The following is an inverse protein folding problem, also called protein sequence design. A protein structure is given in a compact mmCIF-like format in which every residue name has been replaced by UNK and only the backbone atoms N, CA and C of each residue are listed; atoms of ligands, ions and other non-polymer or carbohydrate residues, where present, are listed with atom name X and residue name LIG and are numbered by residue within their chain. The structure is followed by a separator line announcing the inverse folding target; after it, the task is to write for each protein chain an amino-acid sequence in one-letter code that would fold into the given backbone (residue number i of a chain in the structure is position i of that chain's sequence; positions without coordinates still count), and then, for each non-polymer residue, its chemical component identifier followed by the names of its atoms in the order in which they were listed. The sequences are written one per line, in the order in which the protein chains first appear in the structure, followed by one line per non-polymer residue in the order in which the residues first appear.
data_IF_316235346442
#
_entry.id   IF_316235346442
#
_cell.length_a   1.000
_cell.length_b   1.000
_cell.length_c   1.000
_cell.angle_alpha   90.00
_cell.angle_beta   90.00
_cell.angle_gamma   90.00
#
_symmetry.space_group_name_H-M   'P 1'
#
loop_
_entity.id
_entity.type
_entity.pdbx_description
1 polymer ?
#
# COMPACT_ATOMS: atom_id res chain seq x y z
N UNK A 1 -8.72 9.09 -13.09
CA UNK A 1 -9.23 7.95 -12.21
C UNK A 1 -9.67 8.25 -10.74
N UNK A 2 -8.66 8.93 -9.88
CA UNK A 2 -9.46 9.09 -8.34
C UNK A 2 -10.91 9.44 -8.21
N UNK A 3 -11.28 10.88 -8.63
CA UNK A 3 -12.61 10.95 -8.80
C UNK A 3 -13.54 10.06 -9.12
N UNK A 4 -13.14 9.68 -10.31
CA UNK A 4 -14.08 8.61 -11.09
C UNK A 4 -14.52 7.26 -10.19
N UNK A 5 -13.29 7.16 -9.71
CA UNK A 5 -13.88 5.68 -7.92
C UNK A 5 -14.21 6.21 -7.12
N UNK A 6 -14.40 7.72 -6.74
CA UNK A 6 -15.23 8.41 -5.72
C UNK A 6 -16.59 8.40 -6.07
N UNK A 7 -16.69 8.58 -7.28
CA UNK A 7 -18.16 8.40 -8.18
C UNK A 7 -18.91 7.11 -8.09
N UNK A 8 -18.28 6.23 -7.95
CA UNK A 8 -18.38 4.65 -8.65
C UNK A 8 -19.60 4.18 -7.25
N UNK A 9 -20.40 3.77 -8.18
CA UNK A 9 -21.80 3.36 -7.49
C UNK A 9 -22.05 2.41 -6.80
N UNK A 10 -20.89 1.19 -7.00
CA UNK A 10 -20.57 0.10 -5.71
C UNK A 10 -19.29 0.06 -5.07
N UNK A 11 -19.17 1.70 -5.00
CA UNK A 11 -18.34 1.76 -3.94
C UNK A 11 -19.21 1.71 -2.34
N UNK A 12 -18.63 1.00 -1.47
CA UNK A 12 -18.83 0.86 -0.27
C UNK A 12 -18.70 2.49 0.69
N UNK A 13 -19.92 2.90 1.35
CA UNK A 13 -19.62 4.41 1.76
C UNK A 13 -19.84 4.27 3.13
N UNK A 14 -20.52 3.27 3.45
CA UNK A 14 -21.14 2.94 4.85
C UNK A 14 -20.38 2.09 5.85
N UNK A 15 -19.40 2.08 5.35
CA UNK A 15 -18.27 1.07 6.47
C UNK A 15 -18.85 1.35 8.01
N UNK A 16 -18.76 0.75 9.02
CA UNK A 16 -18.49 1.04 10.28
C UNK A 16 -17.12 1.97 10.69
N UNK A 17 -17.26 2.73 11.36
CA UNK A 17 -15.95 3.92 12.00
C UNK A 17 -14.96 2.65 12.84
N UNK A 18 -14.05 3.07 12.32
CA UNK A 18 -12.71 2.20 12.82
C UNK A 18 -11.96 3.20 14.14
N UNK A 19 -12.02 2.26 15.15
CA UNK A 19 -11.12 2.75 16.15
C UNK A 19 -9.54 2.59 16.35
N UNK A 20 -9.49 3.36 17.10
CA UNK A 20 -7.62 3.25 16.97
C UNK A 20 -7.01 1.80 17.71
N UNK A 21 -8.20 1.01 18.53
CA UNK A 21 -7.58 0.04 18.64
C UNK A 21 -7.95 -1.32 17.82
N UNK A 22 -8.64 -1.27 17.02
CA UNK A 22 -8.44 -1.64 15.80
C UNK A 22 -7.59 -1.60 15.04
N UNK A 23 -7.01 -0.77 14.39
CA UNK A 23 -5.93 -0.32 13.92
C UNK A 23 -4.71 -0.86 14.27
N UNK A 24 -4.59 -0.72 16.15
CA UNK A 24 -3.64 -1.12 16.53
C UNK A 24 -3.22 -3.05 16.88
N UNK A 25 -4.71 -3.64 16.45
CA UNK A 25 -5.12 -5.13 16.83
C UNK A 25 -4.75 -5.67 15.66
N UNK A 26 -3.53 -4.98 14.54
CA UNK A 26 -3.08 -5.59 13.06
C UNK A 26 -4.87 -6.64 12.17
N UNK A 27 -5.83 -6.37 12.37
CA UNK A 27 -6.74 -6.99 11.40
C UNK A 27 -6.39 -6.01 10.88
N UNK A 28 -6.97 -6.10 9.46
CA UNK A 28 -6.73 -5.32 8.11
C UNK A 28 -7.99 -5.01 7.99
N UNK A 29 -8.20 -3.91 7.81
CA UNK A 29 -9.66 -2.99 7.76
C UNK A 29 -10.03 -2.86 6.33
N UNK A 30 -9.12 -3.36 5.60
CA UNK A 30 -9.57 -3.46 4.11
C UNK A 30 -9.46 -1.78 3.64
N UNK A 31 -9.36 -1.88 2.49
CA UNK A 31 -9.67 -0.87 1.48
C UNK A 31 -10.82 -0.71 0.53
N UNK A 32 -12.03 -0.02 0.92
CA UNK A 32 -13.06 0.02 0.26
C UNK A 32 -13.02 -0.01 -1.61
N UNK A 33 -11.95 0.83 -1.80
CA UNK A 33 -11.57 0.96 -3.04
C UNK A 33 -11.04 -0.48 -3.82
N UNK A 34 -10.37 -0.76 -3.44
CA UNK A 34 -9.68 -2.72 -3.49
C UNK A 34 -10.78 -3.15 -4.37
N UNK A 35 -12.36 -4.09 -3.69
CA UNK A 35 -13.28 -4.54 -4.96
C UNK A 35 -13.16 -4.02 -5.60
N UNK A 36 -13.91 -2.54 -5.78
CA UNK A 36 -14.17 -1.68 -6.90
C UNK A 36 -12.78 -1.57 -8.17
N UNK A 37 -11.94 -1.09 -7.79
CA UNK A 37 -10.76 -0.96 -8.82
C UNK A 37 -10.22 -2.36 -9.30
N UNK A 38 -9.93 -3.53 -8.62
CA UNK A 38 -9.91 -5.01 -9.28
C UNK A 38 -10.74 -5.34 -10.02
N UNK A 39 -12.30 -4.88 -10.11
CA UNK A 39 -12.76 -5.30 -10.95
C UNK A 39 -12.78 -4.59 -12.50
N UNK A 40 -12.63 -2.89 -12.54
CA UNK A 40 -12.37 -2.45 -13.54
C UNK A 40 -11.39 -2.46 -14.56
N UNK A 41 -10.23 -2.91 -13.81
CA UNK A 41 -8.90 -2.27 -14.22
C UNK A 41 -7.79 -3.80 -14.47
N UNK A 42 -8.20 -4.45 -15.31
CA UNK A 42 -7.51 -5.60 -15.11
C UNK A 42 -6.01 -5.78 -15.04
N UNK A 43 -5.11 -4.82 -15.24
CA UNK A 43 -3.71 -4.85 -14.31
C UNK A 43 -3.52 -4.89 -13.46
N UNK A 44 -4.53 -4.50 -12.75
CA UNK A 44 -4.39 -4.28 -10.67
C UNK A 44 -4.92 -5.66 -10.49
N UNK A 45 -6.05 -6.42 -11.04
CA UNK A 45 -6.36 -7.90 -10.72
C UNK A 45 -5.02 -8.36 -10.99
N UNK A 46 -4.24 -8.95 -12.40
CA UNK A 46 -2.99 -8.99 -12.48
C UNK A 46 -2.28 -9.11 -11.63
N UNK A 47 -2.09 -7.84 -11.23
CA UNK A 47 -0.74 -7.10 -10.14
C UNK A 47 -1.20 -8.04 -9.02
N UNK A 48 -2.25 -8.35 -8.55
CA UNK A 48 -2.83 -8.75 -6.94
C UNK A 48 -2.98 -9.98 -7.06
N UNK A 49 -3.56 -10.78 -8.29
CA UNK A 49 -2.94 -12.15 -8.62
C UNK A 49 -1.80 -12.79 -8.71
N UNK A 50 -0.57 -11.98 -9.03
CA UNK A 50 0.61 -11.76 -9.09
C UNK A 50 1.21 -11.87 -7.65
N UNK A 51 1.02 -11.16 -6.61
CA UNK A 51 1.28 -11.06 -5.11
C UNK A 51 0.93 -11.82 -4.43
N UNK A 52 -0.50 -12.32 -5.20
CA UNK A 52 -1.11 -13.64 -3.93
C UNK A 52 -0.23 -14.79 -3.94
N UNK A 53 0.50 -14.84 -4.94
CA UNK A 53 1.60 -16.27 -4.66
C UNK A 53 2.38 -15.96 -3.53
N UNK A 54 2.88 -14.76 -3.29
CA UNK A 54 4.09 -14.37 -2.50
C UNK A 54 3.78 -13.81 -1.18
N UNK A 55 2.02 -13.68 -0.80
CA UNK A 55 1.63 -13.20 0.63
C UNK A 55 -0.01 -12.51 0.38
N UNK A 56 -0.42 -11.61 1.22
CA UNK A 56 -1.41 -11.15 1.03
C UNK A 56 -1.44 -9.83 0.80
N UNK A 57 -1.93 -9.67 -0.94
CA UNK A 57 -1.67 -8.18 -1.67
C UNK A 57 -3.18 -7.21 -0.96
N UNK A 58 -2.66 -6.13 -0.56
CA UNK A 58 -3.36 -5.25 -0.14
C UNK A 58 -3.17 -3.88 -1.46
N UNK A 59 -4.19 -3.23 -1.58
CA UNK A 59 -4.09 -1.58 -2.39
C UNK A 59 -3.90 -0.90 -1.30
N UNK A 60 -2.79 0.10 -2.15
CA UNK A 60 -2.95 1.41 -1.49
C UNK A 60 -3.74 2.25 -1.91
N UNK A 61 -3.94 3.53 -0.54
CA UNK A 61 -4.92 4.60 -1.31
C UNK A 61 -6.64 4.33 -2.37
N UNK A 62 -6.62 4.94 -3.44
CA UNK A 62 -7.35 4.42 -4.48
C UNK A 62 -6.44 4.15 -5.54
N UNK A 63 -5.47 3.47 -5.26
CA UNK A 63 -4.78 2.36 -6.04
C UNK A 63 -3.93 3.57 -7.53
N UNK A 64 -2.82 2.87 -7.86
CA UNK A 64 -3.01 1.33 -8.83
C UNK A 64 -1.92 0.95 -7.57
N UNK A 65 -1.50 1.56 -6.91
CA UNK A 65 -0.15 0.94 -5.63
C UNK A 65 -1.01 -0.40 -5.44
N UNK A 66 0.45 -1.39 -5.19
CA UNK A 66 -0.40 -2.80 -4.32
C UNK A 66 0.84 -2.91 -3.77
N UNK A 67 0.53 -3.84 -2.46
CA UNK A 67 1.66 -4.27 -1.68
C UNK A 67 1.45 -5.36 -0.95
N UNK A 68 2.53 -6.19 -0.64
CA UNK A 68 2.20 -7.01 0.31
C UNK A 68 3.17 -6.97 1.95
N UNK A 69 3.10 -7.50 3.03
CA UNK A 69 3.80 -6.91 4.03
C UNK A 69 4.63 -8.15 4.54
N UNK A 70 6.23 -7.99 5.11
CA UNK A 70 6.60 -9.11 5.18
C UNK A 70 7.25 -8.29 6.65
N UNK A 71 7.39 -9.75 7.36
CA UNK A 71 8.15 -9.16 8.75
C UNK A 71 9.60 -9.36 8.61
N UNK A 72 10.60 -9.29 7.66
CA UNK A 72 11.83 -9.26 7.28
C UNK A 72 12.16 -8.53 5.82
N UNK A 73 13.82 -8.04 5.59
CA UNK A 73 13.84 -7.65 4.58
C UNK A 73 14.13 -8.99 3.52
N UNK A 74 14.63 -10.22 4.25
CA UNK A 74 15.18 -11.08 3.60
C UNK A 74 14.18 -11.57 2.83
N UNK A 75 12.93 -11.89 3.31
CA UNK A 75 11.52 -12.39 2.97
C UNK A 75 10.95 -11.66 2.19
N UNK A 76 10.99 -10.41 1.82
CA UNK A 76 10.56 -9.38 0.92
C UNK A 76 11.42 -9.91 0.00
N UNK A 77 12.58 -9.56 0.04
CA UNK A 77 13.39 -10.02 -1.35
C UNK A 77 13.82 -11.17 -1.97
N UNK A 78 13.16 -12.20 -1.19
CA UNK A 78 13.18 -13.91 -1.77
C UNK A 78 11.72 -13.75 -2.38
N UNK A 79 10.57 -12.90 -1.66
CA UNK A 79 9.31 -12.60 -2.75
C UNK A 79 9.52 -11.82 -3.76
N UNK A 80 9.95 -10.81 -3.93
CA UNK A 80 10.39 -10.42 -5.39
C UNK A 80 10.91 -11.16 -6.32
N UNK A 81 11.98 -11.84 -6.08
CA UNK A 81 12.19 -12.60 -6.74
C UNK A 81 11.57 -14.25 -7.73
N UNK A 82 10.38 -13.86 -6.86
CA UNK A 82 9.54 -14.87 -7.32
C UNK A 82 8.65 -14.16 -8.42
N UNK A 83 8.28 -12.98 -8.47
CA UNK A 83 7.30 -12.17 -8.88
C UNK A 83 7.72 -12.67 -10.75
N UNK A 84 7.04 -12.61 -11.64
CA UNK A 84 7.03 -12.55 -12.72
C UNK A 84 7.75 -11.37 -13.48
N UNK A 85 8.20 -11.64 -14.79
CA UNK A 85 8.94 -10.36 -15.58
C UNK A 85 8.16 -9.51 -15.95
N UNK A 86 8.30 -8.27 -15.76
CA UNK A 86 7.43 -7.19 -16.61
C UNK A 86 6.04 -6.38 -15.29
N UNK A 87 6.29 -6.74 -13.87
CA UNK A 87 5.82 -6.48 -12.60
C UNK A 87 6.72 -4.96 -12.30
N UNK A 88 6.78 -4.17 -12.52
CA UNK A 88 7.43 -2.88 -11.69
C UNK A 88 7.34 -2.85 -10.16
N UNK A 89 8.25 -3.87 -9.71
CA UNK A 89 7.93 -4.33 -8.06
C UNK A 89 9.70 -3.63 -6.89
N UNK A 90 9.27 -3.80 -6.11
CA UNK A 90 10.72 -3.07 -5.40
C UNK A 90 10.56 -3.59 -3.87
N UNK A 91 11.39 -4.10 -2.84
CA UNK A 91 11.13 -3.60 -1.54
C UNK A 91 11.56 -2.56 -1.17
N UNK A 92 10.68 -2.25 -0.10
CA UNK A 92 10.72 -0.71 0.70
C UNK A 92 10.09 -1.28 2.16
N UNK A 93 11.31 -0.25 3.00
CA UNK A 93 11.04 -0.46 4.69
C UNK A 93 9.77 0.82 4.65
N UNK A 94 9.27 0.13 6.01
CA UNK A 94 8.32 1.26 6.29
C UNK A 94 9.34 2.32 7.68
N UNK A 95 8.76 3.28 8.12
CA UNK A 95 9.49 3.88 8.44
C UNK A 95 8.33 4.80 9.50
N UNK A 96 8.77 5.12 10.69
CA UNK A 96 8.11 5.17 11.76
C UNK A 96 7.90 6.75 11.70
N UNK A 97 8.78 7.04 11.65
CA UNK A 97 9.07 8.79 11.23
C UNK A 97 9.64 8.88 9.67
N UNK A 98 9.03 10.25 9.33
CA UNK A 98 9.03 10.36 7.54
C UNK A 98 10.59 11.13 7.59
N UNK A 99 11.22 10.79 6.42
CA UNK A 99 13.01 10.68 5.84
C UNK A 99 12.83 12.26 6.02
N UNK A 100 11.91 13.01 5.52
CA UNK A 100 11.80 14.92 5.61
C UNK A 100 12.54 14.90 6.78
N UNK A 101 11.98 14.67 7.87
CA UNK A 101 12.33 15.39 9.24
C UNK A 101 13.48 14.69 9.60
N UNK A 102 13.64 13.62 9.72
CA UNK A 102 15.59 13.23 10.21
C UNK A 102 16.34 14.25 9.34
N UNK A 103 16.14 14.26 7.96
CA UNK A 103 16.93 15.08 6.93
C UNK A 103 17.16 16.63 6.97
N UNK A 104 15.93 16.94 7.81
CA UNK A 104 15.90 18.38 8.26
C UNK A 104 16.85 18.71 9.53
N UNK A 105 16.69 17.90 10.13
CA UNK A 105 17.09 17.65 12.30
C UNK A 105 19.16 17.55 11.37
N UNK A 106 19.09 16.56 10.59
CA UNK A 106 20.52 16.46 10.28
C UNK A 106 21.15 17.62 9.77
N UNK A 107 20.44 18.43 9.10
CA UNK A 107 20.92 19.78 8.16
C UNK A 107 21.20 20.59 9.23
N UNK A 108 20.89 20.85 10.28
CA UNK A 108 20.88 21.67 11.75
C UNK A 108 20.19 22.88 10.84
N UNK A 109 19.76 23.87 11.99
CA UNK A 109 19.14 25.41 11.48
C UNK A 109 20.43 25.97 10.65
N UNK A 110 19.94 26.69 9.38
CA UNK A 110 20.99 27.57 8.87
C UNK A 110 21.13 28.66 9.53
N UNK A 111 22.34 29.10 9.90
CA UNK A 111 22.27 29.93 11.03
C UNK A 111 22.70 31.35 8.95
N UNK A 112 22.05 31.80 8.97
CA UNK A 112 22.14 33.17 7.90
C UNK A 112 23.01 34.01 8.92
N UNK A 113 23.84 34.31 7.90
CA UNK A 113 24.53 35.45 8.01
C UNK A 113 24.05 36.99 7.64
#
# INVERSE_FOLDING_TARGET
PTAQLFQAPELTRDASPATMADFVSGAPLGNCFEPVLRRREPAVEAAFAALARVGSPRLTGTGSGCFVEFATRESAEAALAQLPPGLRAWVAAGAARSPLHEALERRGPRVGG
#
